data_IF_925067178419
#
_entry.id   IF_925067178419
#
_cell.length_a   1.000
_cell.length_b   1.000
_cell.length_c   1.000
_cell.angle_alpha   90.00
_cell.angle_beta   90.00
_cell.angle_gamma   90.00
#
_symmetry.space_group_name_H-M   'P 1'
#
loop_
_entity.id
_entity.type
_entity.pdbx_description
1 polymer ?
#
# COMPACT_ATOMS: atom_id res chain seq x y z
N UNK A 1 -1.69 15.35 25.54
CA UNK A 1 -1.04 14.13 24.78
C UNK A 1 0.10 14.58 25.76
N UNK A 2 1.35 12.82 25.63
CA UNK A 2 2.53 12.50 25.87
C UNK A 2 3.42 12.98 24.66
N UNK A 3 4.74 13.66 24.36
CA UNK A 3 5.22 13.64 23.61
C UNK A 3 5.59 12.14 22.87
N UNK A 4 5.62 12.04 21.83
CA UNK A 4 6.00 10.27 21.33
C UNK A 4 7.62 10.59 21.04
N UNK A 5 8.37 10.10 21.51
CA UNK A 5 9.81 9.80 21.29
C UNK A 5 10.20 8.47 21.38
N UNK A 6 10.95 8.25 19.58
CA UNK A 6 11.33 7.94 19.18
C UNK A 6 13.00 7.91 18.88
N UNK A 7 13.89 7.09 19.28
CA UNK A 7 14.88 6.81 19.18
C UNK A 7 15.73 7.34 17.77
N UNK A 8 16.84 7.87 17.85
CA UNK A 8 17.20 7.59 15.90
C UNK A 8 17.56 6.56 15.05
N UNK A 9 18.36 5.80 16.21
CA UNK A 9 18.93 4.25 16.07
C UNK A 9 17.77 3.92 15.52
N UNK A 10 16.86 3.34 16.53
CA UNK A 10 15.21 2.76 16.21
C UNK A 10 14.55 3.24 14.84
N UNK A 11 14.04 4.19 14.90
CA UNK A 11 13.70 5.04 13.66
C UNK A 11 15.06 4.51 12.34
N UNK A 12 16.22 4.97 12.57
CA UNK A 12 16.92 4.90 11.03
C UNK A 12 16.37 2.99 10.92
N UNK A 13 16.73 2.22 11.50
CA UNK A 13 16.57 0.95 11.29
C UNK A 13 15.14 0.70 11.39
N UNK A 14 13.88 0.83 11.80
CA UNK A 14 12.71 0.89 11.17
C UNK A 14 12.31 0.82 9.64
N UNK A 15 12.89 2.41 9.58
CA UNK A 15 13.01 3.20 8.08
C UNK A 15 13.65 1.62 6.90
N UNK A 16 15.10 1.67 7.46
CA UNK A 16 15.53 0.49 6.88
C UNK A 16 15.43 -0.67 6.43
N UNK A 17 14.39 -1.44 7.45
CA UNK A 17 13.29 -2.77 7.64
C UNK A 17 12.19 -2.76 6.78
N UNK A 18 11.44 -1.05 6.66
CA UNK A 18 10.42 -0.73 5.66
C UNK A 18 10.68 -1.25 4.32
N UNK A 19 11.60 -0.76 4.19
CA UNK A 19 11.62 -0.67 1.94
C UNK A 19 12.31 -2.70 2.30
N UNK A 20 13.23 -2.85 3.17
CA UNK A 20 13.75 -4.48 2.85
C UNK A 20 12.33 -5.17 2.60
N UNK A 21 11.36 -5.18 4.22
CA UNK A 21 10.46 -6.04 3.49
C UNK A 21 9.50 -5.55 2.50
N UNK A 22 9.34 -4.09 2.02
CA UNK A 22 8.91 -4.08 0.91
C UNK A 22 9.17 -4.73 -0.48
N UNK A 23 10.68 -4.78 -0.60
CA UNK A 23 11.54 -5.85 -1.24
C UNK A 23 11.65 -6.95 -1.21
N UNK A 24 11.31 -7.45 -0.11
CA UNK A 24 11.18 -9.05 -0.02
C UNK A 24 9.37 -9.28 -0.13
N UNK A 25 8.74 -8.60 0.20
CA UNK A 25 7.10 -9.08 -0.48
C UNK A 25 6.91 -8.88 -1.51
N UNK A 26 7.28 -7.91 -2.33
CA UNK A 26 7.00 -7.58 -4.00
C UNK A 26 7.73 -9.07 -4.69
N UNK A 27 9.30 -9.04 -4.23
CA UNK A 27 10.08 -10.34 -5.36
C UNK A 27 9.07 -11.68 -4.46
N UNK A 28 8.83 -11.89 -3.60
CA UNK A 28 7.74 -13.30 -3.17
C UNK A 28 6.30 -13.12 -4.33
N UNK A 29 5.64 -12.29 -4.52
CA UNK A 29 4.24 -11.98 -5.10
C UNK A 29 4.42 -11.78 -6.57
N UNK A 30 5.83 -11.00 -6.86
CA UNK A 30 5.52 -10.97 -8.63
C UNK A 30 5.37 -12.24 -9.48
N UNK A 31 6.00 -13.30 -9.00
CA UNK A 31 6.10 -14.52 -10.33
C UNK A 31 4.32 -15.26 -10.43
N UNK A 32 3.37 -14.34 -9.00
CA UNK A 32 1.82 -14.99 -9.09
C UNK A 32 0.95 -13.30 -9.32
N UNK A 33 1.74 -12.67 -10.15
CA UNK A 33 1.09 -11.40 -10.13
C UNK A 33 -0.30 -11.19 -11.11
N UNK A 34 -1.20 -10.96 -10.89
CA UNK A 34 -2.39 -11.00 -11.57
C UNK A 34 -3.54 -13.04 -11.71
N UNK A 35 -2.61 -13.54 -11.12
CA UNK A 35 -3.36 -14.44 -11.12
C UNK A 35 -4.19 -14.57 -10.13
N UNK A 36 -5.46 -14.74 -10.33
CA UNK A 36 -7.08 -14.76 -9.50
C UNK A 36 -7.18 -16.22 -8.47
N UNK A 37 -6.39 -17.22 -8.30
CA UNK A 37 -6.43 -18.58 -7.89
C UNK A 37 -6.20 -18.78 -6.92
N UNK A 38 -6.30 -19.12 -5.72
CA UNK A 38 -5.69 -19.47 -4.45
C UNK A 38 -4.26 -20.31 -5.01
N UNK A 39 -3.32 -19.48 -3.93
CA UNK A 39 -2.22 -20.73 -3.57
C UNK A 39 -2.00 -21.16 -2.69
N UNK A 40 -0.73 -21.69 -2.82
CA UNK A 40 -0.64 -22.46 -1.49
C UNK A 40 1.28 -22.58 -1.26
N UNK A 41 1.82 -21.49 -1.16
CA UNK A 41 3.37 -21.33 -0.89
C UNK A 41 3.67 -20.76 0.62
N UNK A 42 4.60 -21.80 1.03
CA UNK A 42 4.63 -21.87 2.23
C UNK A 42 6.56 -21.37 2.62
N UNK A 43 7.13 -21.00 1.66
CA UNK A 43 8.38 -20.29 1.27
C UNK A 43 8.65 -19.66 -0.35
N UNK A 44 9.90 -18.81 -0.72
CA UNK A 44 10.16 -18.48 -2.12
C UNK A 44 9.65 -20.19 -2.77
N UNK A 45 9.39 -19.89 -4.21
CA UNK A 45 9.59 -21.59 -4.71
C UNK A 45 9.51 -21.02 -6.39
N UNK A 46 10.77 -21.08 -6.83
CA UNK A 46 11.84 -20.71 -6.56
C UNK A 46 12.47 -19.91 -5.54
N UNK A 47 13.63 -20.04 -4.97
CA UNK A 47 14.21 -18.84 -3.86
C UNK A 47 14.98 -17.78 -4.97
N UNK A 48 14.76 -16.53 -5.16
CA UNK A 48 15.18 -15.89 -6.21
C UNK A 48 16.65 -15.53 -5.79
N UNK A 49 17.58 -15.76 -6.96
CA UNK A 49 18.98 -14.97 -7.27
C UNK A 49 19.03 -13.65 -6.31
N UNK A 50 18.07 -12.40 -6.91
CA UNK A 50 18.27 -11.28 -6.66
C UNK A 50 16.34 -10.87 -6.88
N UNK A 51 16.81 -9.58 -5.57
CA UNK A 51 15.57 -8.78 -5.85
C UNK A 51 15.03 -8.54 -7.39
N UNK A 52 13.66 -9.26 -7.72
CA UNK A 52 12.52 -8.47 -8.84
C UNK A 52 12.42 -7.08 -8.70
N UNK A 53 12.28 -6.38 -9.93
CA UNK A 53 12.43 -5.16 -10.54
C UNK A 53 10.58 -5.41 -9.86
N UNK A 54 10.08 -3.93 -9.53
CA UNK A 54 8.79 -3.64 -8.91
C UNK A 54 8.31 -2.19 -9.10
N UNK A 55 7.11 -1.90 -9.78
CA UNK A 55 6.76 -0.47 -9.07
C UNK A 55 6.42 0.66 -7.87
N UNK A 56 6.14 -0.04 -7.28
CA UNK A 56 5.84 -0.33 -6.13
C UNK A 56 7.03 0.43 -5.08
N UNK A 57 8.09 0.26 -5.48
CA UNK A 57 9.72 0.17 -4.62
C UNK A 57 9.49 1.87 -6.07
N UNK A 58 9.80 1.46 -7.42
CA UNK A 58 10.48 2.63 -8.23
C UNK A 58 9.73 4.19 -8.12
N UNK A 59 8.16 3.91 -8.09
CA UNK A 59 7.37 5.25 -7.64
C UNK A 59 8.10 5.99 -6.44
N UNK A 60 7.55 5.39 -5.30
CA UNK A 60 8.37 5.90 -3.99
C UNK A 60 9.40 6.59 -4.04
N UNK A 61 11.10 6.10 -5.21
CA UNK A 61 11.98 6.77 -5.24
C UNK A 61 11.75 8.24 -5.81
N UNK A 62 11.06 8.06 -7.02
CA UNK A 62 10.68 9.82 -7.43
C UNK A 62 10.40 10.55 -6.09
N UNK A 63 9.18 9.87 -5.81
CA UNK A 63 8.63 11.09 -4.46
C UNK A 63 10.12 11.07 -3.40
N UNK A 64 10.57 10.25 -3.23
CA UNK A 64 11.94 10.57 -2.41
C UNK A 64 12.98 12.09 -3.05
N UNK A 65 13.27 11.59 -4.23
CA UNK A 65 13.77 12.77 -5.18
C UNK A 65 12.97 14.05 -5.38
N UNK A 66 11.98 14.11 -5.38
CA UNK A 66 10.89 15.35 -4.87
C UNK A 66 11.23 15.56 -4.02
N UNK A 67 11.01 14.79 -2.57
CA UNK A 67 11.10 15.79 -1.42
C UNK A 67 12.99 15.83 -1.08
N UNK A 68 13.80 15.61 -1.55
CA UNK A 68 15.52 16.13 -1.40
C UNK A 68 15.52 17.47 -2.20
N UNK A 69 14.62 17.79 -3.52
CA UNK A 69 14.54 19.11 -4.05
C UNK A 69 14.04 19.98 -4.02
N UNK A 70 12.72 19.59 -3.41
CA UNK A 70 11.56 20.84 -3.15
C UNK A 70 11.28 20.78 -1.83
N UNK A 71 11.51 19.85 -0.69
CA UNK A 71 11.60 19.71 0.82
C UNK A 71 10.86 18.94 0.87
N UNK A 72 10.40 19.06 2.20
CA UNK A 72 9.70 17.50 3.09
C UNK A 72 8.10 17.99 3.24
N UNK A 73 7.76 19.06 2.41
CA UNK A 73 6.39 19.98 2.45
C UNK A 73 6.06 19.60 0.98
N UNK A 74 5.98 18.97 -0.13
CA UNK A 74 5.20 19.13 -1.54
C UNK A 74 3.70 19.60 -1.83
N UNK A 75 3.86 20.43 -2.44
CA UNK A 75 2.50 20.96 -3.25
C UNK A 75 2.04 19.89 -4.24
N UNK A 76 0.25 20.08 -4.30
CA UNK A 76 0.22 18.87 -5.58
C UNK A 76 0.87 18.94 -7.46
N UNK A 77 1.44 20.24 -6.95
CA UNK A 77 1.74 20.94 -8.12
C UNK A 77 3.37 20.12 -8.43
N UNK A 78 4.00 19.63 -7.56
CA UNK A 78 5.13 19.32 -7.60
C UNK A 78 4.68 17.58 -7.77
N UNK A 79 4.22 16.64 -7.47
CA UNK A 79 4.32 15.67 -7.86
C UNK A 79 3.37 15.48 -9.73
N UNK A 80 2.74 16.67 -10.16
CA UNK A 80 2.31 16.14 -11.82
C UNK A 80 3.70 16.77 -11.99
N UNK A 81 4.84 17.65 -11.44
CA UNK A 81 6.07 18.22 -12.54
C UNK A 81 7.22 16.69 -12.52
N UNK A 82 7.15 15.78 -11.45
CA UNK A 82 8.04 14.88 -11.02
C UNK A 82 7.54 13.73 -11.86
N UNK A 83 5.88 13.62 -11.81
CA UNK A 83 5.47 12.48 -12.73
C UNK A 83 5.92 12.49 -14.19
N UNK A 84 5.90 14.45 -14.66
CA UNK A 84 6.13 14.02 -16.51
C UNK A 84 7.88 13.98 -16.76
N UNK A 85 8.31 14.06 -15.37
CA UNK A 85 10.15 13.99 -15.51
C UNK A 85 10.75 12.77 -15.47
N UNK A 86 9.79 11.96 -14.54
CA UNK A 86 10.51 10.59 -14.26
C UNK A 86 9.52 9.24 -14.32
N UNK A 87 8.36 9.51 -14.27
CA UNK A 87 7.71 8.61 -14.44
C UNK A 87 6.97 8.41 -16.11
N UNK A 88 7.54 9.56 -17.12
CA UNK A 88 6.17 8.87 -18.03
C UNK A 88 6.57 7.72 -18.83
N UNK A 89 7.52 7.30 -18.62
CA UNK A 89 7.71 5.21 -18.93
C UNK A 89 6.54 4.56 -18.59
N UNK A 90 5.99 4.68 -17.57
CA UNK A 90 4.81 3.72 -16.79
C UNK A 90 3.29 4.13 -17.55
N UNK A 91 3.30 3.48 -18.86
CA UNK A 91 1.73 3.79 -19.28
C UNK A 91 0.80 3.06 -18.90
N UNK A 92 0.73 1.99 -17.96
CA UNK A 92 0.07 1.06 -17.61
C UNK A 92 -1.30 1.95 -16.90
N UNK A 93 -2.37 1.29 -16.89
CA UNK A 93 -3.55 1.49 -16.59
C UNK A 93 -4.29 3.37 -15.76
N UNK A 94 -4.17 3.05 -14.53
CA UNK A 94 -4.27 4.88 -13.97
C UNK A 94 -3.27 5.59 -14.34
N UNK A 95 -1.89 5.26 -14.24
CA UNK A 95 -0.48 6.13 -14.76
C UNK A 95 -0.66 6.38 -16.16
N UNK A 96 -1.27 5.85 -17.31
CA UNK A 96 -1.30 5.94 -18.46
C UNK A 96 -2.40 7.38 -18.55
N UNK A 97 -3.58 7.02 -17.86
CA UNK A 97 -4.45 8.36 -17.86
C UNK A 97 -3.80 9.11 -17.53
N UNK A 98 -3.44 9.06 -16.35
CA UNK A 98 -2.89 10.88 -15.67
C UNK A 98 -2.08 11.21 -16.36
N UNK A 99 -0.74 10.79 -17.20
CA UNK A 99 0.12 10.82 -17.89
C UNK A 99 -0.62 11.72 -19.40
N UNK A 100 -1.47 11.28 -19.73
CA UNK A 100 -2.37 11.37 -20.93
C UNK A 100 -3.26 13.02 -20.48
N UNK A 101 -3.84 12.80 -19.12
CA UNK A 101 -4.36 14.00 -18.90
C UNK A 101 -3.22 15.27 -18.69
N UNK A 102 -2.16 14.86 -17.67
CA UNK A 102 -1.08 15.56 -17.71
C UNK A 102 -0.48 16.54 -18.95
N UNK A 103 0.02 15.26 -19.65
CA UNK A 103 0.27 15.85 -21.28
C UNK A 103 -0.69 16.75 -22.30
N UNK A 104 -2.02 17.10 -21.47
CA UNK A 104 -2.89 17.71 -21.87
C UNK A 104 -3.37 19.01 -21.64
N UNK A 105 -2.31 18.95 -20.30
CA UNK A 105 -2.47 20.36 -19.31
C UNK A 105 -3.11 20.17 -18.43
N UNK A 106 -3.75 19.29 -17.83
CA UNK A 106 -5.27 19.11 -16.77
C UNK A 106 -4.05 18.50 -15.84
N UNK A 107 -3.81 19.45 -14.61
CA UNK A 107 -3.26 18.60 -13.35
C UNK A 107 -4.43 18.56 -12.16
N UNK A 108 -3.81 18.23 -11.09
CA UNK A 108 -4.57 17.29 -10.03
C UNK A 108 -5.46 18.26 -9.36
N UNK A 109 -6.59 18.03 -9.39
CA UNK A 109 -7.29 16.42 -8.79
C UNK A 109 -7.42 15.86 -10.16
N UNK A 110 -7.72 16.99 -11.14
CA UNK A 110 -8.45 16.42 -12.73
C UNK A 110 -7.38 15.23 -12.96
N UNK A 111 -6.25 15.32 -13.32
CA UNK A 111 -6.12 14.68 -13.68
C UNK A 111 -5.86 13.20 -13.35
N UNK A 112 -6.02 12.82 -12.01
CA UNK A 112 -6.43 11.28 -11.57
C UNK A 112 -7.64 11.08 -11.95
N UNK A 113 -8.95 12.08 -12.25
CA UNK A 113 -10.12 11.15 -12.31
C UNK A 113 -10.88 11.55 -13.91
N UNK A 114 -10.38 12.01 -14.53
CA UNK A 114 -10.48 12.58 -16.09
C UNK A 114 -10.82 11.78 -16.94
N UNK A 115 -11.55 10.90 -17.54
CA UNK A 115 -11.46 9.95 -18.09
C UNK A 115 -10.92 8.60 -17.58
N UNK A 116 -10.56 8.18 -16.61
CA UNK A 116 -9.35 7.04 -16.08
C UNK A 116 -10.41 6.45 -15.27
N UNK A 117 -10.79 5.24 -16.09
CA UNK A 117 -11.81 4.05 -15.15
C UNK A 117 -10.58 3.41 -13.65
N UNK A 118 -9.51 3.25 -13.48
CA UNK A 118 -8.68 3.20 -13.04
C UNK A 118 -8.65 3.77 -11.76
N UNK A 119 -9.20 4.41 -11.12
CA UNK A 119 -8.83 5.56 -9.51
C UNK A 119 -9.23 4.37 -8.42
N UNK A 120 -10.05 3.46 -8.72
CA UNK A 120 -9.60 2.50 -7.40
C UNK A 120 -8.73 1.57 -7.13
N UNK A 121 -7.68 0.94 -8.34
CA UNK A 121 -6.44 0.49 -7.57
C UNK A 121 -5.80 0.81 -7.19
N UNK A 122 -4.86 -0.25 -6.85
CA UNK A 122 -3.21 -0.50 -6.12
C UNK A 122 -2.38 0.24 -6.10
N UNK A 123 -2.14 0.57 -7.33
CA UNK A 123 -1.43 2.16 -7.93
C UNK A 123 -1.09 3.37 -6.79
N UNK A 124 -1.72 3.81 -6.61
CA UNK A 124 -1.02 4.52 -5.11
C UNK A 124 -1.13 3.99 -3.63
N UNK A 125 -2.04 2.95 -3.26
CA UNK A 125 -1.97 2.26 -2.28
C UNK A 125 -0.44 1.93 -1.84
N UNK A 126 0.37 1.16 -2.66
CA UNK A 126 1.44 0.92 -2.94
C UNK A 126 2.92 1.63 -2.64
N UNK A 127 2.08 3.10 -2.35
CA UNK A 127 3.15 4.65 -2.64
C UNK A 127 2.73 4.98 -0.91
N UNK A 128 2.16 4.06 -0.02
CA UNK A 128 2.25 4.81 1.53
C UNK A 128 3.57 4.99 1.95
N UNK A 129 4.39 3.86 2.22
CA UNK A 129 5.38 3.75 3.05
C UNK A 129 6.59 5.18 3.30
N UNK A 130 6.59 5.72 2.00
CA UNK A 130 7.29 7.11 2.03
C UNK A 130 6.32 7.85 2.95
N UNK A 131 5.36 8.09 2.83
CA UNK A 131 4.72 9.09 3.51
C UNK A 131 4.57 8.65 5.46
N UNK A 132 4.74 6.97 5.54
CA UNK A 132 4.81 6.94 6.56
C UNK A 132 6.71 7.24 6.96
N UNK A 133 7.21 7.20 6.58
CA UNK A 133 8.58 7.22 6.89
C UNK A 133 8.70 8.56 7.30
N UNK A 134 8.36 9.51 6.74
CA UNK A 134 8.65 11.02 6.88
C UNK A 134 7.85 11.92 8.03
N UNK A 135 6.63 10.56 8.51
CA UNK A 135 5.72 11.40 9.60
C UNK A 135 5.80 10.17 10.53
N UNK A 136 6.63 9.40 11.16
CA UNK A 136 6.58 8.43 12.34
C UNK A 136 5.76 8.71 13.30
N UNK A 137 4.58 8.07 13.62
CA UNK A 137 4.08 8.46 14.87
C UNK A 137 2.71 9.81 14.57
N UNK A 138 2.92 9.86 13.41
CA UNK A 138 2.12 11.08 12.87
C UNK A 138 0.46 10.43 11.67
N UNK A 139 -0.07 9.71 12.38
CA UNK A 139 -1.12 9.24 11.48
C UNK A 139 -1.51 10.23 10.46
N UNK A 140 -2.19 11.01 11.02
CA UNK A 140 -2.79 12.71 10.40
C UNK A 140 -1.77 13.24 8.99
N UNK A 141 -0.95 12.93 9.92
CA UNK A 141 0.08 13.95 8.63
C UNK A 141 0.52 12.93 7.43
N UNK A 142 0.61 11.17 7.24
CA UNK A 142 1.04 10.84 6.66
C UNK A 142 0.04 10.62 5.65
N UNK A 143 -1.68 10.22 6.48
CA UNK A 143 -3.03 10.01 5.68
C UNK A 143 -2.67 11.58 4.89
N UNK A 144 -3.00 12.95 4.95
CA UNK A 144 -2.85 14.32 4.32
C UNK A 144 -1.47 13.83 2.85
N UNK A 145 -0.41 13.61 3.32
CA UNK A 145 0.46 13.53 2.53
C UNK A 145 0.59 12.13 1.33
N UNK A 146 -0.42 11.27 1.72
CA UNK A 146 -0.92 10.24 1.06
C UNK A 146 -2.19 10.53 0.03
N UNK A 147 -2.08 11.38 0.54
CA UNK A 147 -3.89 12.02 0.01
C UNK A 147 -3.41 12.80 -0.96
N UNK A 148 -2.79 13.59 -1.05
CA UNK A 148 -1.66 14.64 -1.65
C UNK A 148 -1.31 13.91 -3.32
N UNK A 149 -0.50 12.54 -2.90
CA UNK A 149 0.32 11.91 -3.78
C UNK A 149 -1.21 11.24 -4.48
N UNK A 150 -2.35 10.39 -3.80
CA UNK A 150 -2.48 9.36 -4.76
C UNK A 150 -4.29 10.26 -5.61
N UNK A 151 -4.31 11.95 -5.02
CA UNK A 151 -4.89 12.85 -5.92
C UNK A 151 -4.58 12.64 -7.65
N UNK A 152 -3.55 12.85 -7.40
CA UNK A 152 -2.28 12.67 -8.88
C UNK A 152 -3.10 11.56 -10.46
N UNK A 153 -3.24 10.73 -10.16
CA UNK A 153 -3.53 9.36 -10.56
C UNK A 153 -4.68 8.74 -10.25
N UNK A 154 -5.37 8.87 -9.17
CA UNK A 154 -6.57 7.84 -8.38
C UNK A 154 -7.89 8.41 -7.83
N UNK A 155 -7.87 10.38 -8.44
CA UNK A 155 -9.08 11.51 -7.74
C UNK A 155 -9.92 10.85 -7.50
N UNK A 156 -10.80 10.74 -6.64
CA UNK A 156 -11.99 10.45 -6.33
C UNK A 156 -12.45 8.91 -6.23
N UNK A 157 -11.06 7.69 -6.06
CA UNK A 157 -11.38 6.58 -6.06
C UNK A 157 -10.91 6.04 -4.98
N UNK A 158 -11.36 4.09 -4.80
CA UNK A 158 -11.08 4.14 -3.18
C UNK A 158 -9.50 3.83 -3.22
N UNK A 159 -8.68 3.83 -4.30
CA UNK A 159 -7.29 3.94 -4.38
C UNK A 159 -6.63 5.57 -3.60
N UNK A 160 -6.87 6.46 -3.25
CA UNK A 160 -7.29 7.41 -2.56
C UNK A 160 -7.13 7.38 -1.31
N UNK A 161 -8.11 6.11 -1.10
CA UNK A 161 -8.56 5.88 0.41
C UNK A 161 -7.42 4.64 0.84
N UNK A 162 -6.93 3.95 -0.27
CA UNK A 162 -6.20 2.64 0.20
C UNK A 162 -4.98 2.98 0.49
N UNK A 163 -4.12 4.62 -0.15
CA UNK A 163 -2.93 4.99 0.30
C UNK A 163 -3.17 5.55 1.86
N UNK A 164 -4.21 6.21 2.40
CA UNK A 164 -4.69 6.96 3.05
C UNK A 164 -4.61 6.56 4.09
N UNK A 165 -5.20 5.13 4.44
CA UNK A 165 -5.65 3.82 5.34
C UNK A 165 -3.88 3.17 5.33
N UNK A 166 -3.24 2.70 4.85
CA UNK A 166 -1.94 2.53 5.12
C UNK A 166 -1.08 3.43 5.20
N UNK A 167 -0.90 4.33 4.58
CA UNK A 167 0.07 5.47 5.57
C UNK A 167 0.27 5.67 6.99
N UNK A 168 -1.52 6.13 7.00
CA UNK A 168 -1.60 5.99 8.43
C UNK A 168 -1.33 5.45 9.49
N UNK A 169 -1.80 4.06 9.24
CA UNK A 169 -1.68 2.89 9.90
C UNK A 169 0.44 2.13 9.82
N UNK A 170 1.25 2.27 8.90
CA UNK A 170 2.68 2.56 8.72
C UNK A 170 3.55 3.68 9.46
N UNK A 171 2.74 4.53 9.33
CA UNK A 171 2.92 5.55 10.70
C UNK A 171 2.87 5.62 11.65
N UNK A 172 1.73 5.21 12.32
CA UNK A 172 1.81 4.64 13.66
C UNK A 172 2.41 3.74 14.05
N UNK A 173 2.91 2.24 13.37
CA UNK A 173 3.67 1.23 13.69
C UNK A 173 5.06 1.90 14.13
N UNK A 174 5.37 3.08 13.33
CA UNK A 174 7.12 3.89 14.34
C UNK A 174 6.43 3.33 16.11
N UNK A 175 5.47 3.16 16.42
CA UNK A 175 5.15 3.60 18.17
C UNK A 175 4.14 2.98 18.42
N UNK A 176 3.78 2.24 17.80
CA UNK A 176 2.12 1.06 18.26
C UNK A 176 2.80 -0.46 17.64
N UNK A 177 2.60 -1.46 18.25
CA UNK A 177 2.52 -2.66 18.11
C UNK A 177 1.42 -3.78 17.76
N UNK A 178 0.40 -2.92 18.08
CA UNK A 178 -0.61 -4.11 18.09
C UNK A 178 -1.25 -3.86 17.08
N UNK A 179 -1.59 -5.27 16.42
CA UNK A 179 -2.20 -5.01 14.75
C UNK A 179 -3.83 -4.38 15.09
N UNK A 180 -4.54 -4.71 15.81
CA UNK A 180 -5.96 -4.46 15.89
C UNK A 180 -5.77 -2.90 16.16
N UNK A 181 -4.69 -2.37 17.26
CA UNK A 181 -5.41 -1.06 16.96
C UNK A 181 -4.31 -0.02 15.85
N UNK A 182 -3.59 -0.47 15.24
CA UNK A 182 -2.90 -0.46 14.03
C UNK A 182 -3.96 -0.39 12.90
N UNK A 183 -4.66 -1.11 12.62
CA UNK A 183 -5.56 -1.35 11.83
C UNK A 183 -7.07 -0.22 11.88
N UNK A 184 -7.32 -0.09 13.36
CA UNK A 184 -8.02 0.89 13.55
C UNK A 184 -7.62 2.41 13.29
N UNK A 185 -6.49 2.73 13.83
CA UNK A 185 -5.78 3.83 13.26
C UNK A 185 -5.97 4.28 11.82
N UNK A 186 -5.42 2.89 11.09
CA UNK A 186 -6.15 3.29 9.42
C UNK A 186 -7.22 3.97 9.51
N UNK A 187 -8.08 3.27 9.79
CA UNK A 187 -9.70 3.46 9.60
C UNK A 187 -10.43 4.49 9.57
N UNK A 188 -9.32 5.00 10.91
CA UNK A 188 -9.99 6.48 11.21
C UNK A 188 -9.23 7.61 10.39
N UNK A 189 -8.62 7.35 9.43
CA UNK A 189 -7.81 8.36 8.43
C UNK A 189 -9.32 8.37 7.44
N UNK A 190 -9.73 6.97 6.98
CA UNK A 190 -10.84 7.17 6.15
C UNK A 190 -12.39 7.02 6.27
N UNK A 191 -13.23 7.66 5.60
CA UNK A 191 -14.42 7.28 5.08
C UNK A 191 -15.08 5.72 5.48
N UNK A 192 -15.91 5.49 6.34
CA UNK A 192 -16.15 4.36 6.55
C UNK A 192 -17.60 3.63 5.76
N UNK A 193 -17.92 4.43 5.06
CA UNK A 193 -18.58 3.89 3.48
C UNK A 193 -17.43 3.85 2.66
N UNK A 194 -16.28 3.82 2.35
CA UNK A 194 -15.54 3.48 1.63
C UNK A 194 -15.69 1.61 1.56
N UNK A 195 -15.57 1.27 0.17
CA UNK A 195 -14.93 -0.11 -0.06
C UNK A 195 -13.73 -1.10 0.43
N UNK A 196 -12.56 0.39 0.77
CA UNK A 196 -11.61 0.15 1.38
C UNK A 196 -11.65 -0.21 3.17
N UNK A 197 -12.49 0.96 3.84
CA UNK A 197 -13.07 0.45 5.33
C UNK A 197 -13.30 -0.69 5.35
N UNK A 198 -14.83 -1.04 4.60
CA UNK A 198 -15.52 -2.44 4.59
C UNK A 198 -14.49 -3.69 4.57
N UNK A 199 -13.27 -3.13 3.49
CA UNK A 199 -12.87 -4.95 3.51
C UNK A 199 -11.96 -5.40 4.32
N UNK A 200 -11.09 -3.95 5.00
CA UNK A 200 -10.46 -4.19 6.33
C UNK A 200 -10.96 -4.65 7.09
N UNK A 201 -12.21 -3.94 7.40
CA UNK A 201 -13.78 -4.78 8.63
C UNK A 201 -13.74 -6.00 8.57
N UNK A 202 -13.76 -6.55 7.33
CA UNK A 202 -14.27 -8.15 6.91
C UNK A 202 -13.29 -8.80 7.00
N UNK A 203 -12.29 -8.54 6.70
CA UNK A 203 -11.03 -9.20 7.31
C UNK A 203 -11.01 -9.54 8.59
N UNK A 204 -11.25 -8.56 9.29
CA UNK A 204 -10.88 -7.99 10.78
C UNK A 204 -12.20 -9.45 11.43
N UNK A 205 -12.94 -8.85 11.06
CA UNK A 205 -14.21 -9.50 11.66
C UNK A 205 -13.70 -11.44 11.49
N UNK A 206 -13.62 -11.63 10.45
CA UNK A 206 -12.95 -13.07 9.53
C UNK A 206 -12.56 -13.57 11.11
N UNK A 207 -11.05 -12.86 11.34
CA UNK A 207 -10.02 -13.23 12.03
C UNK A 207 -10.58 -13.30 13.22
N UNK A 208 -11.55 -12.63 13.91
CA UNK A 208 -12.46 -12.30 15.47
C UNK A 208 -12.88 -13.64 15.61
N UNK A 209 -13.85 -13.85 14.40
CA UNK A 209 -14.81 -15.17 14.73
C UNK A 209 -13.80 -16.68 14.21
N UNK A 210 -12.47 -16.46 13.95
CA UNK A 210 -12.36 -17.84 13.91
C UNK A 210 -12.53 -18.55 12.31
N UNK A 211 -12.81 -17.48 11.67
CA UNK A 211 -13.30 -17.90 10.35
C UNK A 211 -12.04 -18.27 9.84
N UNK A 212 -11.87 -19.47 9.25
CA UNK A 212 -10.35 -19.93 8.38
C UNK A 212 -9.71 -19.22 7.07
N UNK A 213 -8.71 -18.62 6.93
CA UNK A 213 -7.88 -17.73 5.77
C UNK A 213 -8.66 -17.56 4.82
N UNK A 214 -9.00 -19.54 4.06
CA UNK A 214 -9.00 -19.68 2.83
C UNK A 214 -10.81 -19.02 2.63
N UNK A 215 -11.43 -19.11 3.68
CA UNK A 215 -13.04 -18.86 3.57
C UNK A 215 -12.86 -17.18 3.94
N UNK A 216 -12.42 -16.75 4.76
CA UNK A 216 -12.20 -15.28 5.06
C UNK A 216 -12.29 -14.87 2.82
N UNK A 217 -10.95 -15.20 2.54
CA UNK A 217 -10.65 -14.37 1.60
C UNK A 217 -11.75 -14.64 0.60
N UNK A 218 -12.76 -15.73 0.40
CA UNK A 218 -13.94 -16.17 -0.40
C UNK A 218 -15.08 -15.55 0.01
N UNK A 219 -15.18 -14.86 1.23
CA UNK A 219 -15.50 -13.71 1.63
C UNK A 219 -15.54 -11.99 1.22
N UNK A 220 -13.73 -11.92 1.71
CA UNK A 220 -13.78 -10.59 0.57
C UNK A 220 -13.99 -10.85 -0.83
N UNK A 221 -13.94 -11.61 -1.73
CA UNK A 221 -14.55 -11.67 -2.76
C UNK A 221 -16.15 -11.87 -3.05
N UNK A 222 -16.50 -12.18 -2.12
CA UNK A 222 -18.25 -12.47 -2.28
C UNK A 222 -18.95 -10.53 -2.39
N UNK A 223 -18.36 -10.04 -2.45
CA UNK A 223 -18.47 -8.38 -1.99
C UNK A 223 -17.94 -7.54 -3.16
N UNK A 224 -16.22 -7.80 -2.76
CA UNK A 224 -15.18 -7.13 -3.81
C UNK A 224 -14.32 -7.58 -4.97
N UNK A 225 -14.84 -8.89 -5.27
CA UNK A 225 -14.38 -9.60 -6.50
C UNK A 225 -13.91 -8.25 -7.80
N UNK A 226 -13.46 -8.38 -8.34
CA UNK A 226 -13.20 -7.89 -9.81
C UNK A 226 -12.65 -8.00 -10.64
N UNK A 227 -13.10 -8.24 -11.89
CA UNK A 227 -12.38 -8.79 -13.15
C UNK A 227 -10.70 -8.29 -13.19
N UNK A 228 -10.37 -7.14 -12.87
CA UNK A 228 -8.89 -6.21 -12.41
C UNK A 228 -8.44 -7.02 -11.81
N UNK A 229 -7.08 -7.28 -11.61
CA UNK A 229 -6.82 -8.18 -10.05
C UNK A 229 -6.02 -6.98 -9.14
N UNK A 230 -6.14 -5.69 -9.69
CA UNK A 230 -4.83 -4.69 -8.96
C UNK A 230 -6.34 -3.83 -8.39
N UNK A 231 -7.37 -4.28 -8.64
CA UNK A 231 -8.58 -3.29 -7.67
C UNK A 231 -8.36 -3.18 -6.21
N UNK A 232 -8.24 -2.12 -5.83
CA UNK A 232 -7.80 -1.92 -4.20
C UNK A 232 -8.54 -2.34 -3.23
N UNK A 233 -10.25 -2.79 -3.13
CA UNK A 233 -10.61 -2.88 -1.91
C UNK A 233 -10.15 -4.36 -1.69
N UNK A 234 -9.99 -5.59 -2.67
CA UNK A 234 -10.35 -7.08 -2.31
C UNK A 234 -8.37 -7.09 -1.64
N UNK A 235 -7.54 -6.37 -2.61
CA UNK A 235 -6.33 -6.37 -2.27
C UNK A 235 -6.24 -6.02 -0.26
N UNK A 236 -6.49 -5.01 -0.54
CA UNK A 236 -6.43 -4.16 1.19
C UNK A 236 -6.94 -5.49 1.97
N UNK A 237 -8.06 -6.41 1.75
CA UNK A 237 -8.61 -7.37 2.65
C UNK A 237 -7.64 -8.71 2.72
N UNK A 238 -7.10 -8.87 1.70
CA UNK A 238 -5.72 -9.53 1.74
C UNK A 238 -4.63 -9.99 2.13
N UNK A 239 -4.11 -8.56 2.10
CA UNK A 239 -2.88 -7.99 2.99
C UNK A 239 -3.45 -8.12 4.66
N UNK A 240 -4.53 -7.83 4.94
CA UNK A 240 -5.13 -7.67 6.51
C UNK A 240 -5.06 -9.37 7.00
N UNK A 241 -5.49 -10.24 5.68
CA UNK A 241 -5.51 -11.79 6.28
C UNK A 241 -4.29 -12.17 5.69
N UNK A 242 -3.20 -11.99 5.12
CA UNK A 242 -2.04 -12.13 5.46
C UNK A 242 -1.21 -12.02 6.64
N UNK A 243 -1.77 -10.45 7.43
CA UNK A 243 -1.18 -10.11 8.77
C UNK A 243 -1.28 -10.78 10.02
N UNK A 244 -3.10 -10.89 9.98
CA UNK A 244 -3.52 -11.62 11.18
C UNK A 244 -3.56 -12.91 10.79
N UNK A 245 -3.41 -13.82 10.41
CA UNK A 245 -3.38 -15.71 10.11
C UNK A 245 -2.12 -16.10 10.10
N UNK A 246 -1.44 -15.10 9.60
CA UNK A 246 0.60 -15.63 9.60
C UNK A 246 1.11 -15.44 10.99
N UNK A 247 2.05 -16.63 11.35
CA UNK A 247 2.35 -16.15 12.69
C UNK A 247 3.81 -15.98 12.80
N UNK A 248 4.44 -15.52 11.50
CA UNK A 248 5.86 -15.46 11.85
C UNK A 248 5.92 -14.00 10.38
N UNK A 249 7.40 -13.49 10.03
CA UNK A 249 7.24 -12.85 8.83
C UNK A 249 7.10 -13.32 7.55
N UNK A 250 7.37 -14.42 7.53
CA UNK A 250 7.54 -15.30 6.01
C UNK A 250 5.74 -16.09 6.00
N UNK A 251 5.66 -16.44 7.17
CA UNK A 251 4.70 -16.97 6.70
C UNK A 251 3.05 -16.02 6.55
N UNK A 252 3.19 -14.82 7.53
CA UNK A 252 2.32 -14.12 6.53
C UNK A 252 2.40 -13.13 5.66
N UNK A 253 3.72 -13.14 4.84
CA UNK A 253 3.72 -12.85 3.31
C UNK A 253 3.24 -14.18 2.41
N UNK A 254 3.81 -15.23 2.83
CA UNK A 254 2.72 -15.90 2.45
C UNK A 254 1.27 -16.41 2.17
N UNK A 255 1.04 -16.14 3.32
CA UNK A 255 -0.52 -16.20 3.15
C UNK A 255 -1.22 -15.00 2.21
N UNK A 256 -0.94 -13.44 2.71
CA UNK A 256 -1.17 -12.53 1.95
C UNK A 256 -0.97 -12.84 0.06
N UNK A 257 0.13 -13.35 -0.25
CA UNK A 257 0.21 -13.61 -1.62
C UNK A 257 -0.84 -14.95 -2.37
N UNK A 258 -0.96 -15.80 -1.24
CA UNK A 258 -1.72 -16.82 -1.21
C UNK A 258 -3.18 -16.64 -1.65
N UNK A 259 -3.70 -15.47 -1.13
CA UNK A 259 -4.74 -14.48 -1.64
C UNK A 259 -4.69 -14.54 -3.15
N UNK A 260 -3.64 -14.58 -3.90
CA UNK A 260 -4.22 -13.90 -5.45
C UNK A 260 -4.12 -12.43 -5.64
N UNK A 261 -4.15 -12.43 -6.64
CA UNK A 261 -4.58 -10.86 -7.43
C UNK A 261 -3.34 -9.97 -7.24
N UNK A 262 -2.98 -9.07 -6.69
CA UNK A 262 -2.28 -8.53 -6.73
C UNK A 262 -1.30 -8.43 -5.85
N UNK A 263 -0.44 -9.78 -6.20
CA UNK A 263 0.37 -10.80 -5.11
C UNK A 263 1.87 -9.61 -4.58
N UNK A 264 1.79 -9.16 -5.39
CA UNK A 264 3.35 -8.36 -5.12
C UNK A 264 2.99 -7.45 -4.70
N UNK A 265 2.23 -6.45 -4.94
CA UNK A 265 1.50 -5.25 -4.42
C UNK A 265 1.07 -5.61 -2.57
N UNK A 266 0.30 -6.81 -2.38
CA UNK A 266 -0.30 -7.13 -1.15
C UNK A 266 1.24 -7.72 -0.27
N UNK A 267 1.71 -8.42 -1.00
CA UNK A 267 3.09 -8.95 -0.44
C UNK A 267 3.49 -7.98 0.08
N UNK A 268 4.22 -6.67 -0.49
CA UNK A 268 5.16 -5.69 -0.33
C UNK A 268 4.80 -4.85 0.56
N UNK A 269 3.31 -4.52 0.59
CA UNK A 269 2.71 -3.78 1.98
C UNK A 269 2.57 -4.08 3.28
N UNK A 270 2.20 -5.77 2.82
CA UNK A 270 2.55 -6.30 4.07
C UNK A 270 3.55 -6.31 4.95
N UNK A 271 4.56 -6.75 4.03
CA UNK A 271 6.15 -6.78 4.03
C UNK A 271 6.82 -5.66 4.66
N UNK A 272 6.47 -4.38 4.26
CA UNK A 272 6.31 -3.10 4.80
C UNK A 272 5.92 -3.00 5.91
N UNK A 273 5.10 -2.95 6.12
CA UNK A 273 4.33 -2.96 7.82
C UNK A 273 5.14 -4.17 8.88
N UNK A 274 4.92 -5.21 8.43
CA UNK A 274 5.92 -6.00 9.47
C UNK A 274 7.66 -5.53 9.56
N UNK A 275 8.04 -5.16 8.30
CA UNK A 275 9.96 -4.10 8.72
C UNK A 275 9.44 -3.00 10.26
N UNK A 276 8.45 -2.20 9.64
CA UNK A 276 8.68 -1.02 10.23
C UNK A 276 8.28 -1.47 12.11
N UNK A 277 7.28 -2.08 12.19
CA UNK A 277 7.18 -3.37 13.63
C UNK A 277 8.74 -3.74 13.98
N UNK A 278 9.19 -4.39 13.28
CA UNK A 278 10.10 -5.79 13.36
C UNK A 278 11.32 -4.69 13.72
N UNK A 279 11.82 -4.34 12.63
CA UNK A 279 12.99 -3.75 12.24
C UNK A 279 13.98 -4.88 11.98
N UNK A 280 15.30 -4.87 11.76
CA UNK A 280 15.94 -5.54 10.69
C UNK A 280 16.40 -6.81 11.54
#
# INVERSE_FOLDING_TARGET
MKPVTINRDDYCDKVYACWLGKNIGGTLGTPLEGNKDTHNLTFFDPVPSKALPNDDLDLQLVWLKMLQDRGIRPRLSDFADYWLKHLAPYPWDEYGFCLHNLSRGLRPPISGCFENDFIDQMGSPIRSELWACIAPGNPQLAAEMAWKDAVLDHAGGEGVYGEMFFAALESAAFVESDPMNLIDIGLQMIPIHSAISRSARAAVWCYNNEVPWAEARELILQRYKHEHPCNAPQNIGFTIIGWLYGKDFGDRLCHAVNCGYDTDCTGATLGSILGILGGT
#
